data_IF_371750129188
#
_entry.id   IF_371750129188
#
_cell.length_a   1.000
_cell.length_b   1.000
_cell.length_c   1.000
_cell.angle_alpha   90.00
_cell.angle_beta   90.00
_cell.angle_gamma   90.00
#
_symmetry.space_group_name_H-M   'P 1'
#
loop_
_entity.id
_entity.type
_entity.pdbx_description
1 polymer ?
#
# COMPACT_ATOMS: atom_id res chain seq x y z
N UNK A 1 13.41 25.53 -2.92
CA UNK A 1 12.30 24.84 -3.38
C UNK A 1 12.33 25.30 -4.57
N UNK A 2 12.02 23.85 -5.74
CA UNK A 2 11.62 24.08 -7.06
C UNK A 2 10.64 24.69 -7.79
N UNK A 3 10.23 25.10 -8.36
CA UNK A 3 8.80 25.71 -9.42
C UNK A 3 8.16 25.29 -9.61
N UNK A 4 8.76 23.74 -10.13
CA UNK A 4 7.32 22.52 -9.88
C UNK A 4 6.54 22.56 -8.76
N UNK A 5 6.78 22.82 -7.16
CA UNK A 5 5.47 22.51 -6.26
C UNK A 5 4.66 24.28 -6.37
N UNK A 6 5.50 25.07 -7.16
CA UNK A 6 4.15 25.82 -7.57
C UNK A 6 2.89 25.74 -8.34
N UNK A 7 3.14 25.00 -9.45
CA UNK A 7 2.47 24.50 -10.14
C UNK A 7 2.22 23.20 -9.80
N UNK A 8 2.24 22.30 -8.95
CA UNK A 8 1.66 21.44 -7.95
C UNK A 8 0.61 21.91 -7.12
N UNK A 9 0.84 23.14 -6.45
CA UNK A 9 0.12 23.64 -5.28
C UNK A 9 -1.15 24.20 -6.39
N UNK A 10 -1.06 24.99 -7.54
CA UNK A 10 -2.25 25.75 -8.58
C UNK A 10 -3.29 24.29 -8.68
N UNK A 11 -2.48 22.88 -9.11
CA UNK A 11 -3.44 21.64 -9.38
C UNK A 11 -4.23 21.33 -7.62
N UNK A 12 -3.74 21.22 -6.70
CA UNK A 12 -3.42 20.97 -5.58
C UNK A 12 -4.90 21.66 -5.10
N UNK A 13 -4.70 23.31 -4.81
CA UNK A 13 -5.69 24.11 -4.57
C UNK A 13 -6.88 23.91 -5.83
N UNK A 14 -6.97 23.84 -6.78
CA UNK A 14 -7.82 23.07 -7.45
C UNK A 14 -8.89 22.00 -7.44
N UNK A 15 -7.83 21.09 -7.12
CA UNK A 15 -8.74 19.77 -7.12
C UNK A 15 -8.89 19.41 -5.34
N UNK A 16 -8.84 20.05 -4.38
CA UNK A 16 -8.73 19.49 -3.01
C UNK A 16 -10.26 20.87 -2.41
N UNK A 17 -10.44 21.60 -3.35
CA UNK A 17 -11.27 22.48 -2.68
C UNK A 17 -11.09 23.21 -1.63
N UNK A 18 -10.16 23.62 -1.20
CA UNK A 18 -9.16 23.59 0.30
C UNK A 18 -9.23 25.07 -0.17
N UNK A 19 -10.00 26.18 0.95
CA UNK A 19 -10.09 27.36 1.39
C UNK A 19 -8.72 27.88 1.94
N UNK A 20 -8.48 29.36 0.76
CA UNK A 20 -7.66 30.78 1.10
C UNK A 20 -7.37 30.50 2.86
N UNK A 21 -5.95 30.85 2.85
CA UNK A 21 -4.90 30.77 3.64
C UNK A 21 -5.29 31.53 5.30
N UNK A 22 -6.67 30.80 6.05
CA UNK A 22 -7.01 31.56 7.41
C UNK A 22 -7.02 30.22 8.05
N UNK A 23 -5.58 29.39 8.13
CA UNK A 23 -5.67 28.56 8.95
C UNK A 23 -4.52 29.28 10.78
N UNK A 24 -4.95 28.97 11.38
CA UNK A 24 -4.22 29.32 12.89
C UNK A 24 -2.83 28.82 12.96
N UNK A 25 -1.97 29.07 13.93
CA UNK A 25 -1.01 28.50 13.84
C UNK A 25 -0.83 26.65 13.79
N UNK A 26 -0.07 26.48 12.96
CA UNK A 26 0.05 24.44 12.35
C UNK A 26 0.59 24.46 13.90
N UNK A 27 0.45 23.02 14.17
CA UNK A 27 0.64 21.96 15.00
C UNK A 27 1.85 21.47 14.55
N UNK A 28 3.37 21.66 15.33
CA UNK A 28 4.23 21.21 14.50
C UNK A 28 5.01 20.55 15.72
N UNK A 29 4.44 20.12 16.77
CA UNK A 29 4.78 18.86 17.67
C UNK A 29 3.89 17.99 18.41
N UNK A 30 4.14 17.14 18.93
CA UNK A 30 3.02 16.13 19.89
C UNK A 30 2.54 14.94 19.32
N UNK A 31 1.84 14.96 19.76
CA UNK A 31 1.08 13.69 18.93
C UNK A 31 -0.03 14.13 17.84
N UNK A 32 -0.51 13.26 17.02
CA UNK A 32 -1.56 12.99 16.42
C UNK A 32 -2.54 12.63 16.65
N UNK A 33 -4.05 12.43 16.71
CA UNK A 33 -5.11 11.93 17.27
C UNK A 33 -5.64 11.04 15.79
N UNK A 34 -6.33 10.01 16.39
CA UNK A 34 -6.32 9.15 15.35
C UNK A 34 -7.90 9.42 14.31
N UNK A 35 -8.16 10.50 14.45
CA UNK A 35 -9.40 11.82 14.38
C UNK A 35 -8.51 12.58 13.01
N UNK A 36 -7.64 12.83 12.99
CA UNK A 36 -6.45 13.85 12.29
C UNK A 36 -5.83 12.49 11.54
N UNK A 37 -5.16 11.89 11.79
CA UNK A 37 -5.11 10.65 11.01
C UNK A 37 -5.78 10.03 9.83
N UNK A 38 -7.43 9.76 10.52
CA UNK A 38 -8.22 9.30 9.32
C UNK A 38 -8.74 10.52 8.33
N UNK A 39 -8.56 11.89 9.27
CA UNK A 39 -8.96 12.93 7.86
C UNK A 39 -7.75 12.64 6.89
N UNK A 40 -6.69 12.57 7.39
CA UNK A 40 -5.57 12.61 6.42
C UNK A 40 -6.25 11.25 5.42
N UNK A 41 -5.87 10.25 5.90
CA UNK A 41 -6.55 9.17 4.93
C UNK A 41 -7.45 9.42 4.24
N UNK A 42 -8.51 9.77 4.38
CA UNK A 42 -9.66 10.19 3.55
C UNK A 42 -9.72 10.94 2.68
N UNK A 43 -9.05 12.57 3.02
CA UNK A 43 -8.49 13.70 2.15
C UNK A 43 -7.61 12.72 0.57
N UNK A 44 -6.42 11.98 1.43
CA UNK A 44 -5.30 11.45 0.48
C UNK A 44 -5.73 10.55 -0.64
N UNK A 45 -6.76 9.24 0.24
CA UNK A 45 -7.51 8.48 -1.02
C UNK A 45 -8.64 9.06 -1.99
N UNK A 46 -9.05 10.42 -1.52
CA UNK A 46 -9.80 10.86 -2.84
C UNK A 46 -8.98 11.76 -3.65
N UNK A 47 -7.60 12.25 -2.92
CA UNK A 47 -7.06 12.47 -4.20
C UNK A 47 -6.33 11.65 -4.72
N UNK A 48 -5.86 10.44 -4.44
CA UNK A 48 -5.16 9.38 -5.41
C UNK A 48 -6.13 8.91 -6.09
N UNK A 49 -7.54 9.05 -6.25
CA UNK A 49 -8.53 8.81 -7.24
C UNK A 49 -8.62 9.88 -8.14
N UNK A 50 -8.38 10.57 -8.16
CA UNK A 50 -8.57 11.72 -9.19
C UNK A 50 -7.81 11.78 -10.25
N UNK A 51 -7.99 11.37 -11.51
CA UNK A 51 -7.60 11.32 -12.79
C UNK A 51 -6.55 12.71 -13.00
N UNK A 52 -6.99 13.78 -12.50
CA UNK A 52 -6.07 15.11 -12.76
C UNK A 52 -4.82 15.07 -11.85
N UNK A 53 -5.27 14.94 -10.54
CA UNK A 53 -3.75 14.40 -10.01
C UNK A 53 -2.91 13.01 -10.45
N UNK A 54 -3.45 12.02 -10.87
CA UNK A 54 -2.36 11.07 -11.73
C UNK A 54 -1.97 11.85 -12.97
N UNK A 55 -2.19 12.60 -13.63
CA UNK A 55 -1.67 13.03 -14.75
C UNK A 55 -0.80 14.24 -14.53
N UNK A 56 -0.91 14.77 -13.63
CA UNK A 56 -0.07 15.71 -12.78
C UNK A 56 1.07 15.06 -12.43
N UNK A 57 0.94 14.34 -11.50
CA UNK A 57 2.21 13.21 -11.09
C UNK A 57 2.76 13.28 -12.33
N UNK A 58 2.32 12.18 -13.03
CA UNK A 58 2.70 11.75 -14.22
C UNK A 58 3.80 13.16 -15.09
N UNK A 59 3.09 14.16 -15.49
CA UNK A 59 3.69 15.67 -16.27
C UNK A 59 5.12 15.60 -15.29
N UNK A 60 4.73 16.09 -13.78
CA UNK A 60 6.16 16.40 -12.87
C UNK A 60 7.39 15.39 -13.49
N UNK A 61 6.79 14.32 -12.86
CA UNK A 61 8.08 13.14 -13.00
C UNK A 61 8.36 13.06 -14.27
N UNK A 62 7.67 13.00 -15.53
CA UNK A 62 8.18 13.20 -16.61
C UNK A 62 9.15 14.37 -17.65
N UNK A 63 8.89 15.52 -16.89
CA UNK A 63 8.77 16.55 -17.83
C UNK A 63 10.33 17.02 -16.60
N UNK A 64 9.85 16.78 -15.26
CA UNK A 64 10.90 17.61 -14.10
C UNK A 64 11.72 16.53 -13.64
N UNK A 65 11.73 15.77 -13.85
CA UNK A 65 12.37 14.28 -13.39
C UNK A 65 12.27 14.48 -11.85
N UNK A 66 11.21 14.55 -11.37
CA UNK A 66 10.91 14.23 -9.67
C UNK A 66 10.72 12.93 -9.77
N UNK A 67 11.22 12.26 -8.40
CA UNK A 67 10.65 11.04 -7.98
C UNK A 67 9.41 11.21 -7.71
N UNK A 68 8.80 9.92 -8.64
CA UNK A 68 7.04 10.25 -7.59
C UNK A 68 6.64 10.26 -6.41
N UNK A 69 7.54 9.72 -5.24
CA UNK A 69 7.50 9.83 -3.99
C UNK A 69 7.42 11.88 -3.44
N UNK A 70 8.11 12.52 -3.94
CA UNK A 70 8.77 13.47 -3.76
C UNK A 70 7.19 14.20 -4.30
N UNK A 71 6.35 14.07 -5.18
CA UNK A 71 5.05 14.78 -5.53
C UNK A 71 3.96 14.35 -4.85
N UNK A 72 4.15 12.75 -4.31
CA UNK A 72 3.22 12.47 -3.58
C UNK A 72 3.26 12.82 -2.26
N UNK A 73 4.55 13.13 -1.66
CA UNK A 73 4.52 13.81 -0.18
C UNK A 73 4.25 15.23 -0.22
N UNK A 74 4.09 15.91 -0.94
CA UNK A 74 4.11 17.46 -1.39
C UNK A 74 2.74 17.56 -1.24
N UNK A 75 2.01 16.59 -1.84
CA UNK A 75 0.82 16.32 -2.00
C UNK A 75 0.17 16.25 -0.21
N UNK A 76 0.46 15.37 0.16
CA UNK A 76 -0.08 14.38 1.62
C UNK A 76 0.73 15.74 2.27
N UNK A 77 2.01 16.29 2.52
CA UNK A 77 2.41 17.82 3.21
C UNK A 77 1.05 19.07 3.09
N UNK A 78 0.75 19.09 1.82
CA UNK A 78 -0.64 20.07 1.84
C UNK A 78 -1.87 19.69 2.67
N UNK A 79 -2.56 18.10 2.39
CA UNK A 79 -3.14 17.71 3.23
C UNK A 79 -3.45 17.76 4.54
N UNK A 80 -1.63 17.34 5.31
CA UNK A 80 -1.77 18.01 6.52
C UNK A 80 -2.01 19.46 6.64
N UNK A 81 -1.17 20.16 6.01
CA UNK A 81 -1.17 21.66 6.55
C UNK A 81 -3.10 22.59 6.23
N UNK A 82 -3.52 21.56 5.33
CA UNK A 82 -5.27 21.80 5.49
C UNK A 82 -6.13 21.65 6.95
N UNK A 83 -5.39 20.84 7.25
CA UNK A 83 -6.07 19.84 8.46
C UNK A 83 -5.37 20.85 10.39
N UNK A 84 -4.38 22.07 9.74
CA UNK A 84 -3.80 22.36 10.78
C UNK A 84 -2.85 22.11 11.57
N UNK A 85 -2.31 20.91 10.40
CA UNK A 85 -0.63 20.18 11.01
C UNK A 85 0.28 20.79 9.95
N UNK A 86 1.06 20.87 10.45
CA UNK A 86 2.67 21.22 9.95
C UNK A 86 2.79 20.24 8.71
N UNK A 87 3.08 20.44 7.64
CA UNK A 87 3.23 18.88 6.67
C UNK A 87 4.69 18.31 6.91
N UNK A 88 5.24 18.55 6.81
CA UNK A 88 6.85 18.13 7.27
C UNK A 88 6.61 17.53 8.70
N UNK A 89 5.64 17.62 9.38
CA UNK A 89 5.52 16.83 11.20
C UNK A 89 4.96 15.59 11.15
N UNK A 90 3.32 15.89 10.32
CA UNK A 90 2.53 15.02 9.54
C UNK A 90 3.49 13.75 8.66
N UNK A 91 4.40 13.84 8.43
CA UNK A 91 4.56 13.41 7.66
C UNK A 91 5.53 12.26 8.06
N UNK A 92 6.66 12.95 9.06
CA UNK A 92 7.09 12.54 9.53
C UNK A 92 6.48 11.72 10.87
N UNK A 93 5.40 11.65 11.44
CA UNK A 93 4.27 11.17 12.07
C UNK A 93 3.88 10.15 11.47
N UNK A 94 3.75 9.57 10.30
CA UNK A 94 3.22 8.72 10.02
C UNK A 94 4.13 7.17 10.07
N UNK A 95 5.50 7.59 9.93
CA UNK A 95 6.62 6.53 10.30
C UNK A 95 6.45 5.50 11.58
N UNK A 96 5.88 6.55 12.75
CA UNK A 96 5.40 5.83 14.62
C UNK A 96 4.01 5.22 14.57
N UNK A 97 3.02 5.07 13.40
CA UNK A 97 1.92 4.80 13.27
C UNK A 97 1.75 3.53 13.73
N UNK A 98 2.61 2.51 13.58
CA UNK A 98 2.61 0.91 13.15
C UNK A 98 2.96 0.28 14.75
N UNK A 99 4.04 1.32 15.59
CA UNK A 99 4.11 0.95 16.81
C UNK A 99 2.78 1.59 17.71
N UNK A 100 2.59 2.63 17.22
CA UNK A 100 1.89 3.68 18.56
C UNK A 100 0.62 2.65 18.52
N UNK A 101 -0.40 2.94 17.32
CA UNK A 101 -1.54 1.88 17.25
C UNK A 101 -1.69 0.55 16.91
N UNK A 102 -0.13 -0.57 17.56
CA UNK A 102 -0.05 -2.11 17.22
C UNK A 102 -1.38 -2.78 17.96
N UNK A 103 -1.85 -2.21 19.15
CA UNK A 103 -2.94 -2.57 19.85
C UNK A 103 -4.58 -1.96 19.57
N UNK A 104 -4.30 -1.06 18.36
CA UNK A 104 -5.55 -1.29 17.90
C UNK A 104 -5.44 -1.82 16.42
N UNK A 105 -5.86 -2.84 16.01
CA UNK A 105 -6.70 -3.19 14.67
C UNK A 105 -7.32 -2.38 14.15
N UNK A 106 -8.33 -1.96 14.58
CA UNK A 106 -9.52 -0.96 13.59
C UNK A 106 -8.35 0.24 13.01
N UNK A 107 -7.68 0.73 13.76
CA UNK A 107 -6.85 1.85 12.63
C UNK A 107 -5.57 1.17 11.62
N UNK A 108 -5.20 0.38 12.26
CA UNK A 108 -4.27 -0.36 11.25
C UNK A 108 -4.92 -1.20 10.49
N UNK A 109 -5.72 -1.67 10.00
CA UNK A 109 -6.53 -1.45 8.94
C UNK A 109 -6.86 -0.73 8.14
N UNK A 110 -6.94 0.58 8.62
CA UNK A 110 -7.23 2.04 8.00
C UNK A 110 -5.92 2.14 7.39
N UNK A 111 -5.21 2.15 8.10
CA UNK A 111 -3.20 2.76 8.04
C UNK A 111 -2.50 1.99 7.09
N UNK A 112 -3.40 0.54 6.93
CA UNK A 112 -2.79 -0.65 5.60
C UNK A 112 -3.49 -0.10 4.24
N UNK A 113 -4.42 0.35 4.60
CA UNK A 113 -5.81 0.50 3.10
C UNK A 113 -4.98 1.47 2.39
N UNK A 114 -4.61 2.82 3.25
CA UNK A 114 -4.11 4.23 2.71
C UNK A 114 -2.62 3.82 2.42
N UNK A 115 -1.98 2.99 3.27
CA UNK A 115 -0.56 2.30 1.95
C UNK A 115 -0.38 1.85 0.85
N UNK A 116 -1.52 1.06 0.76
CA UNK A 116 -2.05 0.18 -0.41
C UNK A 116 -2.06 0.87 -1.78
N UNK A 117 -3.41 2.56 -1.02
CA UNK A 117 -3.55 3.07 -2.40
C UNK A 117 -2.65 3.97 -3.38
N UNK A 118 -1.40 4.46 -2.07
CA UNK A 118 -0.31 5.23 -2.16
C UNK A 118 0.51 4.50 -2.98
N UNK A 119 0.92 3.17 -2.81
CA UNK A 119 1.24 2.39 -3.77
C UNK A 119 0.86 1.91 -5.42
N UNK A 120 -0.34 2.08 -5.02
CA UNK A 120 -1.17 1.62 -6.81
C UNK A 120 -1.10 3.43 -7.61
N UNK A 121 -0.91 4.45 -7.05
CA UNK A 121 -0.54 5.71 -7.31
C UNK A 121 0.77 5.48 -8.03
N UNK A 122 1.91 4.86 -7.28
CA UNK A 122 3.70 4.57 -7.63
C UNK A 122 3.21 4.04 -9.14
N UNK A 123 2.83 2.68 -8.91
CA UNK A 123 2.55 1.87 -10.82
C UNK A 123 1.79 2.80 -11.01
N UNK A 124 0.56 3.71 -11.46
CA UNK A 124 0.07 4.08 -12.17
C UNK A 124 0.62 5.18 -12.91
N UNK A 125 1.64 5.90 -12.19
CA UNK A 125 2.19 7.16 -12.44
C UNK A 125 3.63 6.50 -13.28
N UNK A 126 4.22 5.54 -12.90
CA UNK A 126 5.69 5.13 -13.36
C UNK A 126 5.09 3.68 -13.38
N UNK A 127 4.13 3.00 -15.03
CA UNK A 127 3.51 1.98 -15.39
C UNK A 127 5.51 1.21 -15.05
N UNK A 128 5.59 0.61 -14.58
CA UNK A 128 6.24 -0.30 -14.90
C UNK A 128 6.01 -1.91 -15.31
N UNK A 129 5.12 -1.74 -14.82
CA UNK A 129 4.48 -3.34 -15.01
C UNK A 129 3.18 -3.70 -16.30
N UNK A 130 2.85 -4.73 -16.49
CA UNK A 130 1.86 -4.69 -17.96
C UNK A 130 0.50 -4.38 -17.30
N UNK A 131 -0.36 -3.30 -18.15
CA UNK A 131 -1.43 -2.82 -17.90
C UNK A 131 -2.45 -3.88 -17.80
N UNK A 132 -2.62 -5.28 -17.58
CA UNK A 132 -3.35 -6.36 -17.17
C UNK A 132 -2.83 -6.66 -15.52
N UNK A 133 -1.69 -6.67 -15.48
CA UNK A 133 -1.28 -6.51 -14.26
C UNK A 133 -1.29 -5.36 -13.01
N UNK A 134 -1.47 -3.99 -13.54
CA UNK A 134 -1.90 -2.99 -12.95
C UNK A 134 -3.52 -3.20 -12.71
N UNK A 135 -4.32 -3.73 -14.07
CA UNK A 135 -5.65 -4.14 -13.86
C UNK A 135 -6.17 -5.14 -12.47
N UNK A 136 -4.97 -5.76 -12.45
CA UNK A 136 -5.69 -6.66 -11.52
C UNK A 136 -4.73 -6.40 -9.60
N UNK A 137 -3.85 -5.14 -9.94
CA UNK A 137 -3.27 -5.06 -8.38
C UNK A 137 -4.61 -3.42 -8.39
N UNK A 138 -5.44 -3.24 -9.36
CA UNK A 138 -6.24 -2.33 -8.44
C UNK A 138 -7.50 -2.71 -8.04
N UNK A 139 -8.25 -3.93 -8.95
CA UNK A 139 -9.16 -4.96 -8.50
C UNK A 139 -8.39 -4.96 -7.28
N UNK A 140 -7.52 -5.75 -6.30
CA UNK A 140 -6.90 -6.07 -5.82
C UNK A 140 -7.30 -5.02 -4.55
N UNK A 141 -6.78 -4.07 -4.81
CA UNK A 141 -6.67 -2.99 -3.49
C UNK A 141 -8.24 -2.51 -3.74
N UNK A 142 -8.63 -2.30 -4.71
CA UNK A 142 -10.31 -1.86 -4.29
C UNK A 142 -11.09 -3.10 -3.64
N UNK A 143 -10.99 -4.20 -4.26
CA UNK A 143 -11.45 -5.41 -2.79
C UNK A 143 -10.86 -5.36 -1.40
N UNK A 144 -10.11 -4.86 -1.01
CA UNK A 144 -9.23 -4.94 0.20
C UNK A 144 -9.64 -3.66 0.88
N UNK A 145 -9.93 -2.50 -0.29
CA UNK A 145 -9.98 -1.15 0.32
C UNK A 145 -11.88 -1.56 1.29
N UNK A 146 -12.45 -2.04 0.27
CA UNK A 146 -14.22 -2.79 0.58
C UNK A 146 -14.10 -3.30 1.67
N UNK A 147 -13.38 -4.41 2.10
CA UNK A 147 -13.18 -5.57 2.73
C UNK A 147 -13.26 -4.26 4.12
N UNK A 148 -12.14 -3.94 4.18
CA UNK A 148 -11.39 -2.77 5.22
C UNK A 148 -12.32 -1.89 5.58
N UNK A 149 -13.36 -1.23 4.84
CA UNK A 149 -14.32 -0.27 5.42
C UNK A 149 -15.64 -1.13 5.81
N UNK A 150 -15.72 -2.44 5.47
CA UNK A 150 -16.65 -3.21 6.05
C UNK A 150 -16.76 -3.91 7.76
N UNK A 151 -15.20 -3.82 7.97
CA UNK A 151 -14.52 -4.37 9.00
C UNK A 151 -14.67 -3.13 10.11
N UNK A 152 -14.57 -2.14 9.36
CA UNK A 152 -13.83 -0.71 10.24
C UNK A 152 -15.58 -0.53 10.40
N UNK A 153 -16.78 -0.06 9.61
CA UNK A 153 -17.82 0.17 9.64
C UNK A 153 -18.68 -0.76 11.22
N UNK A 154 -18.71 -2.34 11.05
CA UNK A 154 -18.81 -3.32 11.91
C UNK A 154 -17.87 -2.88 13.30
N UNK A 155 -17.20 -2.83 13.27
CA UNK A 155 -16.33 -2.28 14.29
C UNK A 155 -16.80 -1.27 15.11
N UNK A 156 -17.10 0.17 14.39
CA UNK A 156 -17.38 1.13 14.75
C UNK A 156 -18.99 1.10 15.04
N UNK A 157 -19.51 -0.07 14.61
CA UNK A 157 -20.81 -0.01 15.15
C UNK A 157 -21.10 -0.87 16.76
N UNK A 158 -19.99 -1.77 17.00
CA UNK A 158 -19.64 -2.42 18.19
C UNK A 158 -18.54 -1.41 19.27
N UNK A 159 -18.53 -0.15 18.87
CA UNK A 159 -17.36 0.74 20.04
C UNK A 159 -18.82 0.94 20.89
N UNK A 160 -19.77 1.28 21.17
CA UNK A 160 -20.98 0.90 21.49
C UNK A 160 -21.37 -0.18 22.50
N UNK A 161 -20.54 -1.43 22.14
CA UNK A 161 -20.74 -2.96 22.69
C UNK A 161 -19.47 -2.54 23.58
N UNK A 162 -19.42 -4.20 24.68
CA UNK A 162 -18.44 -4.41 25.69
C UNK A 162 -17.24 -5.21 24.72
N UNK A 163 -16.21 -5.58 25.26
CA UNK A 163 -14.45 -6.51 24.63
C UNK A 163 -14.86 -7.17 23.88
N UNK A 164 -16.20 -8.02 23.50
CA UNK A 164 -16.45 -8.46 22.39
C UNK A 164 -16.54 -8.05 20.70
N UNK A 165 -16.47 -6.67 20.84
CA UNK A 165 -16.61 -6.13 19.74
C UNK A 165 -14.60 -5.97 19.36
N UNK A 166 -13.93 -5.74 19.70
CA UNK A 166 -12.69 -6.04 19.54
C UNK A 166 -12.57 -7.25 19.34
N UNK A 167 -12.80 -8.20 20.24
CA UNK A 167 -12.46 -9.64 19.98
C UNK A 167 -12.91 -10.29 18.43
N UNK A 168 -13.86 -10.26 18.10
CA UNK A 168 -14.61 -10.30 16.79
C UNK A 168 -13.56 -9.42 15.75
N UNK A 169 -13.68 -8.44 15.52
CA UNK A 169 -12.42 -8.03 14.94
C UNK A 169 -10.90 -8.46 14.78
N UNK A 170 -10.66 -8.91 15.99
CA UNK A 170 -9.67 -9.48 15.72
C UNK A 170 -9.49 -10.45 14.69
N UNK A 171 -10.09 -11.39 15.40
CA UNK A 171 -10.60 -12.65 14.51
C UNK A 171 -10.92 -12.47 13.19
N UNK A 172 -11.87 -11.73 13.01
CA UNK A 172 -12.11 -11.50 11.60
C UNK A 172 -10.36 -11.05 10.85
N UNK A 173 -9.83 -10.27 11.41
CA UNK A 173 -8.87 -9.78 10.81
C UNK A 173 -8.07 -10.93 10.50
N UNK A 174 -8.02 -11.22 11.28
CA UNK A 174 -7.03 -13.12 11.26
C UNK A 174 -7.35 -13.73 10.12
N UNK A 175 -8.91 -13.95 9.79
CA UNK A 175 -9.40 -14.84 9.09
C UNK A 175 -8.55 -14.25 7.92
N UNK A 176 -9.01 -12.77 7.59
CA UNK A 176 -8.52 -12.02 6.42
C UNK A 176 -7.29 -12.08 6.17
N UNK A 177 -6.36 -12.03 7.15
CA UNK A 177 -5.19 -12.09 6.84
C UNK A 177 -4.42 -13.32 6.67
N UNK A 178 -5.18 -14.36 6.87
CA UNK A 178 -5.25 -15.92 6.02
C UNK A 178 -5.80 -15.58 4.97
N UNK A 179 -6.84 -15.54 4.11
CA UNK A 179 -7.24 -15.57 3.59
C UNK A 179 -6.56 -14.79 2.36
N UNK A 180 -5.73 -13.53 2.61
CA UNK A 180 -4.56 -13.16 2.05
C UNK A 180 -3.29 -13.71 1.59
N UNK A 181 -2.80 -14.47 3.13
CA UNK A 181 -1.82 -15.33 2.77
C UNK A 181 -1.88 -16.34 2.00
N UNK A 182 -2.99 -17.15 1.84
CA UNK A 182 -3.78 -18.27 1.00
C UNK A 182 -3.59 -17.52 -0.43
N UNK A 183 -4.00 -16.91 -0.93
CA UNK A 183 -4.21 -16.12 -1.88
C UNK A 183 -2.88 -15.70 -2.32
N UNK A 184 -1.99 -15.14 -1.74
CA UNK A 184 0.00 -14.85 -2.89
C UNK A 184 0.59 -16.38 -2.48
N UNK A 185 0.44 -17.02 -1.91
CA UNK A 185 0.75 -18.44 -1.91
C UNK A 185 -0.09 -19.27 -3.16
N UNK A 186 -1.39 -19.45 -3.19
CA UNK A 186 -2.16 -19.45 -4.58
C UNK A 186 -1.66 -19.16 -6.13
N UNK A 187 -1.27 -17.62 -5.90
CA UNK A 187 -0.23 -17.17 -7.27
C UNK A 187 0.93 -17.71 -7.41
N UNK A 188 1.51 -18.04 -6.11
CA UNK A 188 3.12 -18.67 -6.37
C UNK A 188 3.14 -19.85 -6.75
N UNK A 189 2.29 -20.92 -6.50
CA UNK A 189 1.87 -22.27 -6.92
C UNK A 189 1.39 -22.30 -8.57
N UNK A 190 0.70 -20.87 -8.65
CA UNK A 190 0.42 -21.12 -10.02
C UNK A 190 1.52 -20.84 -11.11
N UNK A 191 1.82 -19.91 -10.48
CA UNK A 191 3.65 -19.81 -11.23
C UNK A 191 4.46 -20.36 -11.57
N UNK A 192 4.76 -21.36 -10.28
CA UNK A 192 5.52 -22.27 -10.29
C UNK A 192 5.24 -23.58 -11.29
N UNK A 193 3.70 -23.63 -11.41
CA UNK A 193 2.81 -25.25 -12.00
C UNK A 193 3.32 -24.54 -13.50
N UNK A 194 2.77 -23.18 -13.80
CA UNK A 194 3.03 -22.64 -15.39
C UNK A 194 4.25 -22.90 -16.10
N UNK A 195 5.25 -22.81 -15.15
CA UNK A 195 6.50 -22.93 -15.69
C UNK A 195 7.15 -24.44 -15.91
N UNK A 196 6.58 -25.50 -15.43
CA UNK A 196 7.26 -26.39 -15.12
C UNK A 196 6.29 -27.45 -16.45
N UNK A 197 4.96 -26.76 -17.35
CA UNK A 197 4.26 -27.11 -18.16
C UNK A 197 4.95 -26.79 -19.59
N UNK A 198 5.28 -27.95 -20.14
CA UNK A 198 6.13 -28.14 -21.21
C UNK A 198 5.63 -27.58 -22.85
N UNK A 199 4.18 -27.75 -22.50
CA UNK A 199 3.19 -27.21 -23.58
C UNK A 199 2.83 -26.09 -23.75
N UNK A 200 2.28 -24.94 -25.12
CA UNK A 200 1.23 -24.15 -24.25
C UNK A 200 -0.08 -24.06 -24.49
N UNK A 201 -0.27 -25.39 -24.96
CA UNK A 201 -1.51 -25.71 -24.72
C UNK A 201 -1.69 -26.27 -23.02
N UNK A 202 -0.76 -27.38 -22.47
CA UNK A 202 -1.05 -27.44 -21.40
C UNK A 202 -1.50 -25.71 -20.33
N UNK A 203 -0.26 -25.13 -20.50
CA UNK A 203 -0.48 -23.75 -20.37
C UNK A 203 -1.96 -23.09 -20.61
N UNK A 204 -2.69 -22.86 -21.63
CA UNK A 204 -3.52 -22.56 -22.32
C UNK A 204 -5.08 -23.04 -21.67
N UNK A 205 -5.07 -24.48 -20.72
CA UNK A 205 -5.76 -25.29 -20.57
C UNK A 205 -6.03 -24.87 -19.04
N UNK A 206 -4.49 -25.01 -18.44
CA UNK A 206 -4.51 -24.47 -17.29
C UNK A 206 -5.11 -23.10 -16.50
N UNK A 207 -4.60 -22.27 -17.29
CA UNK A 207 -5.18 -20.92 -17.25
C UNK A 207 -6.56 -20.93 -17.45
N UNK A 208 -7.16 -21.16 -18.45
CA UNK A 208 -8.63 -21.24 -18.63
C UNK A 208 -9.66 -21.71 -16.96
N UNK A 209 -9.11 -22.75 -16.74
CA UNK A 209 -9.32 -23.33 -15.75
C UNK A 209 -9.20 -22.72 -13.99
N UNK A 210 -8.10 -22.05 -14.49
CA UNK A 210 -7.35 -21.27 -13.08
C UNK A 210 -8.70 -19.87 -13.06
N UNK A 211 -9.09 -19.41 -14.28
CA UNK A 211 -9.43 -18.22 -14.43
C UNK A 211 -11.25 -18.40 -13.82
N UNK A 212 -11.52 -19.60 -13.91
CA UNK A 212 -13.32 -19.91 -13.98
C UNK A 212 -12.93 -20.06 -12.11
N UNK A 213 -12.24 -20.70 -11.40
CA UNK A 213 -11.84 -20.55 -10.21
C UNK A 213 -12.18 -19.37 -9.67
N UNK A 214 -10.55 -18.41 -10.31
CA UNK A 214 -10.39 -16.64 -9.69
C UNK A 214 -12.24 -15.93 -10.11
N UNK A 215 -12.62 -16.33 -10.92
CA UNK A 215 -14.03 -15.61 -10.95
C UNK A 215 -15.28 -16.32 -9.80
N UNK A 216 -15.03 -17.41 -9.62
CA UNK A 216 -15.97 -17.55 -8.23
C UNK A 216 -15.31 -16.97 -7.41
N UNK A 217 -14.20 -17.14 -7.00
CA UNK A 217 -13.57 -16.17 -5.70
C UNK A 217 -13.74 -14.31 -5.70
N UNK A 218 -13.55 -14.26 -7.13
CA UNK A 218 -14.31 -12.52 -6.94
C UNK A 218 -15.64 -12.60 -6.89
N UNK A 219 -16.46 -13.57 -7.56
CA UNK A 219 -18.01 -13.54 -7.29
C UNK A 219 -18.48 -13.82 -5.82
N UNK A 220 -17.66 -14.07 -5.09
CA UNK A 220 -17.72 -14.48 -3.35
C UNK A 220 -17.81 -13.20 -2.80
N UNK A 221 -16.23 -12.44 -3.18
CA UNK A 221 -16.14 -11.21 -2.67
C UNK A 221 -17.35 -9.99 -2.71
N UNK A 222 -17.73 -10.16 -4.47
CA UNK A 222 -18.55 -9.05 -5.21
C UNK A 222 -20.21 -9.43 -4.66
N UNK A 223 -20.78 -10.66 -4.11
CA UNK A 223 -21.65 -10.95 -4.59
C UNK A 223 -22.56 -11.07 -2.89
N UNK A 224 -21.92 -11.24 -2.16
CA UNK A 224 -22.72 -11.95 -1.09
C UNK A 224 -23.06 -10.82 -0.04
N UNK A 225 -23.95 -10.85 0.43
CA UNK A 225 -24.62 -10.01 1.43
C UNK A 225 -24.28 -9.35 3.03
N UNK A 226 -24.75 -8.49 3.55
CA UNK A 226 -23.91 -8.19 4.75
C UNK A 226 -23.72 -8.68 5.69
N UNK A 227 -23.48 -10.42 5.66
CA UNK A 227 -23.24 -11.28 6.33
C UNK A 227 -21.27 -11.56 6.04
N UNK A 228 -20.60 -10.90 6.69
CA UNK A 228 -18.90 -10.83 6.77
C UNK A 228 -19.06 -12.29 7.28
N UNK A 229 -19.30 -13.13 8.02
CA UNK A 229 -18.97 -14.33 8.78
C UNK A 229 -19.31 -15.41 7.60
N UNK A 230 -20.35 -15.79 7.08
CA UNK A 230 -20.87 -16.41 6.12
C UNK A 230 -19.98 -16.05 4.91
N UNK A 231 -19.21 -14.64 4.63
CA UNK A 231 -18.37 -14.50 3.42
C UNK A 231 -17.25 -15.44 3.67
N UNK A 232 -16.58 -15.26 4.70
CA UNK A 232 -15.46 -15.83 5.53
C UNK A 232 -15.47 -17.06 5.38
N UNK A 233 -16.50 -17.90 5.77
CA UNK A 233 -16.66 -18.63 5.62
C UNK A 233 -16.63 -19.66 4.23
N UNK A 234 -17.54 -19.26 3.41
CA UNK A 234 -17.77 -19.42 1.80
C UNK A 234 -16.08 -19.26 1.23
N UNK A 235 -15.54 -17.77 1.27
CA UNK A 235 -13.92 -17.61 1.02
C UNK A 235 -13.05 -18.68 1.34
N UNK A 236 -12.63 -18.98 2.64
CA UNK A 236 -11.79 -20.08 2.94
C UNK A 236 -12.65 -21.04 2.72
N UNK A 237 -13.69 -21.72 2.39
CA UNK A 237 -14.42 -23.11 1.21
C UNK A 237 -13.34 -23.42 0.20
N UNK A 238 -13.62 -21.93 -0.28
CA UNK A 238 -12.85 -21.66 -1.84
C UNK A 238 -11.69 -21.64 -2.00
N UNK A 239 -11.30 -21.44 -1.21
CA UNK A 239 -9.71 -21.26 -0.81
C UNK A 239 -9.37 -22.86 -0.93
N UNK A 240 -9.91 -23.88 -0.02
CA UNK A 240 -9.72 -25.01 0.70
C UNK A 240 -9.47 -25.51 -0.62
N UNK A 241 -10.66 -25.31 -1.76
CA UNK A 241 -11.11 -26.40 -3.27
C UNK A 241 -10.04 -25.50 -4.02
N UNK A 242 -9.64 -24.61 -4.05
CA UNK A 242 -8.55 -24.12 -4.59
C UNK A 242 -6.86 -24.62 -4.13
N UNK A 243 -6.69 -24.99 -2.83
CA UNK A 243 -5.71 -25.94 -2.58
C UNK A 243 -5.72 -27.43 -3.54
N UNK A 244 -7.09 -28.02 -2.91
CA UNK A 244 -7.35 -29.37 -3.54
C UNK A 244 -6.69 -29.17 -5.02
N UNK A 245 -7.28 -28.15 -5.99
CA UNK A 245 -7.27 -28.46 -7.27
C UNK A 245 -5.92 -28.08 -7.57
N UNK A 246 -4.70 -26.98 -7.11
CA UNK A 246 -3.60 -27.18 -7.38
C UNK A 246 -3.00 -28.34 -7.00
N UNK A 247 -3.12 -28.82 -5.85
CA UNK A 247 -2.51 -30.20 -5.69
C UNK A 247 -2.62 -31.52 -6.75
N UNK A 248 -3.85 -31.57 -7.02
CA UNK A 248 -3.64 -32.45 -8.13
C UNK A 248 -3.39 -31.91 -9.40
N UNK A 249 -3.38 -30.79 -10.04
CA UNK A 249 -2.54 -30.15 -10.84
C UNK A 249 -1.04 -30.31 -10.90
N UNK A 250 -0.60 -30.32 -9.82
CA UNK A 250 0.89 -30.85 -9.54
C UNK A 250 1.22 -32.12 -9.45
N UNK A 251 0.26 -32.99 -9.41
CA UNK A 251 0.56 -34.35 -9.23
C UNK A 251 0.41 -34.42 -11.01
N UNK A 252 -0.46 -34.18 -11.48
CA UNK A 252 -0.44 -34.32 -13.10
C UNK A 252 1.12 -33.74 -13.84
N UNK A 253 1.11 -32.75 -13.43
CA UNK A 253 2.58 -32.23 -13.85
C UNK A 253 4.23 -32.86 -12.73
N UNK A 254 3.82 -33.76 -12.11
CA UNK A 254 5.31 -34.19 -11.68
C UNK A 254 5.58 -33.23 -10.80
N UNK A 255 5.10 -32.23 -10.61
CA UNK A 255 5.63 -31.38 -9.30
C UNK A 255 5.18 -30.96 -7.80
N UNK A 256 6.41 -31.07 -7.04
CA UNK A 256 6.11 -30.68 -5.56
C UNK A 256 5.57 -29.50 -5.34
N UNK A 257 4.73 -29.13 -4.90
CA UNK A 257 4.42 -27.75 -4.49
C UNK A 257 5.20 -27.67 -3.18
N UNK A 258 5.46 -26.06 -3.34
CA UNK A 258 6.14 -25.63 -1.73
C UNK A 258 5.47 -26.59 -0.56
N UNK A 259 5.99 -27.24 0.37
CA UNK A 259 6.29 -27.78 1.69
C UNK A 259 5.19 -26.62 2.84
N UNK A 260 4.17 -26.66 3.76
CA UNK A 260 3.87 -25.70 4.30
C UNK A 260 4.99 -24.93 4.93
N UNK A 261 6.16 -25.50 5.47
CA UNK A 261 7.38 -24.55 5.82
C UNK A 261 8.13 -23.64 4.99
N UNK A 262 8.34 -24.58 3.55
CA UNK A 262 8.49 -23.02 2.17
C UNK A 262 7.55 -22.09 2.13
N UNK A 263 6.33 -22.73 2.28
CA UNK A 263 5.46 -21.60 2.20
C UNK A 263 5.50 -20.27 2.78
N UNK A 264 5.79 -20.70 4.19
CA UNK A 264 6.15 -19.94 5.61
C UNK A 264 6.69 -18.82 5.11
N UNK A 265 8.08 -19.64 5.06
CA UNK A 265 9.60 -19.02 4.55
C UNK A 265 9.41 -17.84 3.03
N UNK A 266 8.24 -18.04 2.60
CA UNK A 266 7.92 -17.47 1.33
C UNK A 266 7.36 -16.04 1.74
N UNK A 267 6.24 -16.45 2.67
CA UNK A 267 5.50 -15.37 2.78
C UNK A 267 6.40 -14.46 3.89
N UNK A 268 6.98 -14.80 4.73
CA UNK A 268 8.16 -13.92 5.55
C UNK A 268 9.34 -12.99 4.64
N UNK A 269 9.45 -13.79 3.34
CA UNK A 269 10.32 -13.03 2.58
C UNK A 269 9.39 -11.90 1.88
N UNK A 270 8.68 -12.43 1.38
CA UNK A 270 7.50 -11.40 0.71
C UNK A 270 7.05 -10.14 1.61
N UNK A 271 7.01 -10.48 2.83
CA UNK A 271 6.65 -9.09 3.97
C UNK A 271 8.09 -8.47 4.19
N UNK A 272 9.16 -9.19 4.40
CA UNK A 272 10.69 -8.23 4.39
C UNK A 272 10.62 -7.78 2.84
N UNK A 273 10.18 -8.00 1.77
CA UNK A 273 10.65 -7.28 1.10
C UNK A 273 9.64 -6.00 0.37
N UNK A 274 8.42 -6.30 0.82
CA UNK A 274 7.29 -5.21 0.69
C UNK A 274 7.62 -4.07 1.80
N UNK A 275 7.94 -4.45 2.84
CA UNK A 275 8.82 -3.06 3.96
C UNK A 275 10.20 -3.14 3.40
N UNK A 276 10.59 -3.71 2.67
CA UNK A 276 11.96 -2.73 1.95
C UNK A 276 11.72 -1.92 1.06
N UNK A 277 10.84 -2.37 0.22
CA UNK A 277 10.25 -1.30 -0.75
C UNK A 277 9.82 -0.32 -0.69
N UNK A 278 9.07 -0.54 0.60
CA UNK A 278 8.33 1.10 1.21
C UNK A 278 9.43 1.84 2.10
N UNK A 279 10.41 1.12 2.60
CA UNK A 279 11.65 1.58 3.23
C UNK A 279 13.00 2.35 2.78
N UNK A 280 12.62 2.51 1.24
CA UNK A 280 13.57 3.21 0.34
C UNK A 280 13.58 4.83 -0.09
N UNK A 281 13.01 5.06 0.86
CA UNK A 281 13.08 7.08 0.64
C UNK A 281 13.76 7.33 1.98
N UNK A 282 14.66 6.86 2.29
CA UNK A 282 15.44 6.81 3.52
C UNK A 282 17.00 6.96 3.09
N UNK A 283 17.44 7.13 2.35
CA UNK A 283 19.37 7.28 2.28
C UNK A 283 20.13 8.00 0.92
N UNK A 284 19.89 9.58 1.40
CA UNK A 284 20.56 10.37 0.53
C UNK A 284 21.29 11.09 1.59
N UNK A 285 21.94 11.03 2.31
CA UNK A 285 22.82 12.20 2.91
C UNK A 285 24.06 11.29 2.89
N UNK A 286 24.76 12.85 2.43
CA UNK A 286 26.55 13.06 2.54
C UNK A 286 27.47 12.55 1.58
N UNK A 287 27.08 12.86 0.06
CA UNK A 287 28.80 12.94 -0.36
C UNK A 287 28.90 14.39 -0.10
N UNK A 288 29.69 14.65 0.70
CA UNK A 288 30.50 16.22 1.27
C UNK A 288 31.79 16.36 0.22
N UNK A 289 31.58 17.34 -0.73
CA UNK A 289 32.66 18.07 -1.31
C UNK A 289 33.33 19.14 -0.94
N UNK A 290 34.66 18.86 -0.62
CA UNK A 290 34.85 19.56 -0.19
C UNK A 290 34.74 20.95 -0.22
N UNK A 291 34.45 21.79 0.60
CA UNK A 291 34.91 23.38 0.84
C UNK A 291 36.38 23.32 0.50
N UNK A 292 36.67 24.39 -0.68
CA UNK A 292 37.68 25.13 -1.19
C UNK A 292 36.95 26.67 -0.97
N UNK A 293 37.60 27.21 0.88
CA UNK A 293 37.62 28.40 1.00
C UNK A 293 39.02 29.03 1.25
N UNK A 294 39.10 29.89 0.20
CA UNK A 294 40.88 30.76 0.22
C UNK A 294 41.52 31.21 1.60
N UNK A 295 42.60 31.89 1.57
CA UNK A 295 43.25 33.07 2.15
C UNK A 295 44.16 33.01 3.55
N UNK A 296 45.45 33.45 2.58
CA UNK A 296 46.58 34.12 3.46
C UNK A 296 46.83 33.65 4.81
N UNK A 297 48.64 34.00 4.32
CA UNK A 297 49.16 34.25 5.49
C UNK A 297 49.85 33.24 6.00
N UNK A 298 51.37 33.49 5.77
CA UNK A 298 52.69 34.33 5.54
C UNK A 298 53.94 33.92 6.35
N UNK A 299 55.07 33.94 5.83
CA UNK A 299 56.17 33.80 6.96
C UNK A 299 56.70 32.62 6.92
N UNK A 300 58.33 31.85 7.00
CA UNK A 300 59.33 32.48 6.52
C UNK A 300 60.45 31.40 7.44
N UNK A 301 61.92 31.52 6.50
CA UNK A 301 62.46 30.82 7.90
C UNK A 301 62.53 28.87 7.92
N UNK A 302 63.12 28.39 7.06
CA UNK A 302 64.58 28.25 6.92
C UNK A 302 65.52 27.72 7.58
N UNK A 303 66.02 26.44 7.82
CA UNK A 303 66.95 25.98 8.07
C UNK A 303 67.75 24.06 7.49
N UNK A 304 68.37 23.88 6.86
CA UNK A 304 69.43 22.64 7.00
C UNK A 304 68.93 21.44 6.00
#
# INVERSE_FOLDING_TARGET
>A
MGSWLQDLSSAFNSVLGLLEDDQGPLKESGELTKDELVRFFEASEDLFHRPEFLEECRKVTRDKKAPVDDVIDAAQRKIFESQGIQGEFGLKYLSKLQEKFKDDPIFLVRFSAFFAEEDLVHDKVEPNMDPKELEMKEATVKVNRQQNMLMYTRAKNLEDGDGDGKQWLSDAMQRQALIYQKAMLHKSNVAQLLQSMQTEEQRQMFVKAFQGLSKEGNALIEGAGDDIDARFDAMNAHMVRVDAWLAEQAKQYSQTLMTPQQQQNFMVQQMMAMQAKGGRGGRGMGRGTPLSLAGRGGRGRGRR
#
